data_IF_465523284317
#
_entry.id   IF_465523284317
#
_cell.length_a   1.000
_cell.length_b   1.000
_cell.length_c   1.000
_cell.angle_alpha   90.00
_cell.angle_beta   90.00
_cell.angle_gamma   90.00
#
_symmetry.space_group_name_H-M   'P 1'
#
loop_
_entity.id
_entity.type
_entity.pdbx_description
1 polymer ?
#
# COMPACT_ATOMS: atom_id res chain seq x y z
N UNK A 1 -6.62 -11.47 7.95
CA UNK A 1 -7.44 -10.50 7.55
C UNK A 1 -6.92 -9.96 6.71
N UNK A 2 -6.61 -8.85 7.85
CA UNK A 2 -6.09 -7.48 8.23
C UNK A 2 -4.84 -7.17 7.05
N UNK A 3 -4.04 -8.03 7.34
CA UNK A 3 -2.87 -8.33 6.15
C UNK A 3 -3.48 -8.16 4.54
N UNK A 4 -4.13 -8.35 4.20
CA UNK A 4 -4.82 -8.18 2.77
C UNK A 4 -5.33 -6.81 2.47
N UNK A 5 -6.07 -6.64 3.57
CA UNK A 5 -6.69 -4.95 3.68
C UNK A 5 -5.94 -4.17 3.27
N UNK A 6 -4.94 -4.51 4.13
CA UNK A 6 -3.26 -3.45 3.98
C UNK A 6 -2.49 -2.85 2.95
N UNK A 7 -2.80 -4.46 2.12
CA UNK A 7 -2.13 -4.39 0.31
C UNK A 7 -3.23 -4.08 -0.43
N UNK A 8 -3.95 -4.25 0.05
CA UNK A 8 -5.37 -3.42 -1.53
C UNK A 8 -5.11 -1.91 -1.27
N UNK A 9 -5.10 -2.00 -0.11
CA UNK A 9 -5.42 -0.22 1.00
C UNK A 9 -4.19 0.73 -0.17
N UNK A 10 -3.39 -0.42 0.18
CA UNK A 10 -1.76 0.63 -0.10
C UNK A 10 -1.34 0.61 -1.55
N UNK A 11 -1.63 -0.35 -2.32
CA UNK A 11 -1.74 -0.23 -3.72
C UNK A 11 -2.48 0.69 -4.22
N UNK A 12 -4.29 0.73 -4.10
CA UNK A 12 -4.84 2.27 -4.58
C UNK A 12 -4.85 2.97 -4.21
N UNK A 13 -3.95 3.60 -2.77
CA UNK A 13 -3.46 5.00 -2.46
C UNK A 13 -2.48 5.10 -2.76
N UNK A 14 -1.88 4.05 -3.38
CA UNK A 14 -0.26 4.33 -4.19
C UNK A 14 -0.68 4.75 -5.58
N UNK A 15 -1.83 4.22 -6.63
CA UNK A 15 -1.85 4.99 -7.43
C UNK A 15 -2.82 6.16 -7.37
N UNK A 16 -3.12 6.31 -6.58
CA UNK A 16 -4.80 7.54 -6.40
C UNK A 16 -3.24 9.00 -6.10
N UNK A 17 -1.94 8.79 -5.47
CA UNK A 17 -1.21 9.51 -4.74
C UNK A 17 -0.22 9.97 -6.61
N UNK A 18 -0.02 8.90 -6.97
CA UNK A 18 0.75 8.55 -8.36
C UNK A 18 0.27 9.71 -9.14
N UNK A 19 -1.27 9.04 -9.75
CA UNK A 19 -1.91 9.73 -10.83
C UNK A 19 -2.47 11.54 -9.85
N UNK A 20 -2.36 11.43 -8.93
CA UNK A 20 -2.60 13.36 -8.89
C UNK A 20 -1.50 13.70 -8.90
N UNK A 21 -0.13 13.62 -8.76
CA UNK A 21 1.15 13.73 -8.24
C UNK A 21 1.79 14.05 -10.01
N UNK A 22 1.46 12.78 -10.92
CA UNK A 22 1.76 13.36 -12.20
C UNK A 22 0.88 14.24 -12.95
N UNK A 23 -0.13 14.24 -12.26
CA UNK A 23 -1.10 15.65 -13.19
C UNK A 23 -0.34 17.20 -12.42
N UNK A 24 0.25 17.16 -11.07
CA UNK A 24 0.61 18.34 -10.22
C UNK A 24 2.38 18.74 -11.44
N UNK A 25 2.79 17.40 -11.63
CA UNK A 25 4.27 17.60 -11.87
C UNK A 25 4.06 18.13 -13.10
N UNK A 26 3.55 17.67 -13.98
CA UNK A 26 3.56 17.39 -15.19
C UNK A 26 1.84 18.27 -15.82
N UNK A 27 2.68 19.82 -15.97
CA UNK A 27 1.56 20.62 -16.96
C UNK A 27 0.59 20.08 -17.67
N UNK A 28 1.41 19.69 -18.73
CA UNK A 28 1.15 18.85 -20.21
C UNK A 28 0.11 18.25 -19.77
N UNK A 29 -0.48 17.39 -18.66
CA UNK A 29 -1.49 16.38 -18.51
C UNK A 29 -2.74 17.23 -17.97
N UNK A 30 -2.89 17.62 -17.48
CA UNK A 30 -3.34 18.80 -16.96
C UNK A 30 -4.17 19.75 -17.77
N UNK A 31 -3.58 20.49 -18.97
CA UNK A 31 -3.65 20.93 -20.29
C UNK A 31 -4.31 19.60 -21.39
N UNK A 32 -4.24 18.60 -21.13
CA UNK A 32 -4.74 17.25 -21.87
C UNK A 32 -5.95 17.31 -21.13
N UNK A 33 -6.42 16.54 -20.39
CA UNK A 33 -7.65 17.04 -19.12
C UNK A 33 -8.89 18.10 -19.82
N UNK A 34 -8.12 19.37 -19.61
CA UNK A 34 -8.97 20.27 -20.04
C UNK A 34 -9.71 20.08 -21.57
N UNK A 35 -8.35 19.91 -22.28
CA UNK A 35 -9.31 19.71 -23.36
C UNK A 35 -10.08 18.41 -23.99
N UNK A 36 -9.73 17.52 -23.19
CA UNK A 36 -10.45 15.87 -23.32
C UNK A 36 -12.00 15.99 -22.86
N UNK A 37 -12.06 16.93 -21.86
CA UNK A 37 -13.20 16.55 -20.91
C UNK A 37 -13.88 18.07 -20.71
N UNK A 38 -15.29 17.60 -21.12
CA UNK A 38 -16.07 19.26 -21.33
C UNK A 38 -16.60 19.25 -19.66
N UNK A 39 -16.83 18.86 -18.63
CA UNK A 39 -16.63 19.57 -17.13
C UNK A 39 -15.87 20.09 -16.75
N UNK A 40 -14.20 19.96 -17.12
CA UNK A 40 -12.91 20.73 -17.00
C UNK A 40 -12.87 21.39 -17.85
N UNK A 41 -13.35 22.97 -18.24
CA UNK A 41 -12.97 23.89 -18.86
C UNK A 41 -11.65 24.80 -17.89
N UNK A 42 -11.74 24.65 -17.02
CA UNK A 42 -10.53 25.60 -16.57
C UNK A 42 -9.63 24.84 -16.32
N UNK A 43 -7.95 25.26 -16.46
CA UNK A 43 -6.85 24.51 -16.28
C UNK A 43 -6.37 24.93 -14.68
N UNK A 44 -6.93 26.27 -13.71
CA UNK A 44 -6.82 25.99 -12.35
C UNK A 44 -7.56 25.23 -11.58
N UNK A 45 -9.18 24.77 -12.61
CA UNK A 45 -10.00 24.17 -11.31
C UNK A 45 -8.97 22.53 -11.31
N UNK A 46 -8.62 22.08 -12.39
CA UNK A 46 -8.02 20.86 -12.11
C UNK A 46 -6.72 20.66 -11.48
N UNK A 47 -6.07 21.80 -11.50
CA UNK A 47 -4.60 21.50 -10.94
C UNK A 47 -5.02 21.68 -8.86
N UNK A 48 -6.28 22.94 -9.07
CA UNK A 48 -6.76 22.80 -7.15
C UNK A 48 -7.51 21.24 -6.87
N UNK A 49 -7.71 20.85 -7.85
CA UNK A 49 -8.86 19.59 -7.43
C UNK A 49 -7.58 18.40 -7.25
N UNK A 50 -6.48 18.36 -7.71
CA UNK A 50 -5.69 17.59 -8.22
C UNK A 50 -4.98 18.11 -6.66
N UNK A 51 -4.20 19.08 -6.46
CA UNK A 51 -3.54 18.86 -5.12
C UNK A 51 -4.74 18.76 -3.99
N UNK A 52 -5.99 18.95 -3.89
CA UNK A 52 -6.65 18.34 -3.10
C UNK A 52 -6.91 17.48 -2.23
N UNK A 53 -6.81 16.23 -3.71
CA UNK A 53 -7.07 15.28 -3.83
C UNK A 53 -5.45 14.05 -3.20
N UNK A 54 -4.54 14.77 -3.46
CA UNK A 54 -3.17 14.70 -3.69
C UNK A 54 -2.94 14.34 -2.26
N UNK A 55 -3.03 15.57 -1.43
CA UNK A 55 -2.94 15.47 -0.28
C UNK A 55 -3.76 15.21 0.65
N UNK A 56 -4.96 14.67 0.41
CA UNK A 56 -6.03 14.00 1.26
C UNK A 56 -5.99 12.53 1.26
N UNK A 57 -5.04 11.78 -0.48
CA UNK A 57 -4.85 10.38 -0.29
C UNK A 57 -2.95 10.77 0.81
N UNK A 58 -2.47 11.48 0.40
CA UNK A 58 -1.00 11.76 1.07
C UNK A 58 -1.33 11.36 2.55
N UNK A 59 -2.40 12.10 3.10
CA UNK A 59 -2.33 12.11 4.81
C UNK A 59 -2.42 10.81 5.47
N UNK A 60 -3.64 10.50 4.46
CA UNK A 60 -3.95 8.98 4.76
C UNK A 60 -3.10 7.77 4.57
N UNK A 61 -2.49 8.01 3.46
CA UNK A 61 -1.12 6.85 2.98
C UNK A 61 -0.18 6.91 3.95
N UNK A 62 0.44 7.92 4.27
CA UNK A 62 0.93 8.22 5.68
C UNK A 62 1.11 7.46 7.14
N UNK A 63 -0.67 7.94 6.93
CA UNK A 63 -1.17 7.26 8.33
C UNK A 63 -1.48 5.78 8.26
N UNK A 64 -1.60 4.95 7.07
CA UNK A 64 -1.32 3.70 7.05
C UNK A 64 0.29 2.95 7.10
N UNK A 65 1.17 4.24 6.42
CA UNK A 65 2.43 3.30 6.23
C UNK A 65 2.77 3.35 7.81
N UNK A 66 2.61 4.70 8.91
CA UNK A 66 2.62 4.61 10.37
C UNK A 66 2.29 3.33 10.68
N UNK A 67 0.99 3.05 10.78
CA UNK A 67 0.06 1.73 11.56
C UNK A 67 0.84 0.41 10.52
N UNK A 68 1.38 0.28 9.37
CA UNK A 68 1.98 -1.07 9.40
C UNK A 68 3.65 -1.03 9.93
N UNK A 69 4.11 -0.10 10.03
CA UNK A 69 5.65 0.14 10.76
C UNK A 69 5.23 -0.33 11.94
N UNK A 70 4.44 0.56 12.90
CA UNK A 70 3.98 -0.03 14.09
C UNK A 70 3.89 -1.57 14.46
N UNK A 71 3.10 -2.39 13.53
CA UNK A 71 2.73 -3.57 13.29
C UNK A 71 3.89 -4.69 13.16
N UNK A 72 4.38 -4.27 12.23
CA UNK A 72 5.94 -4.80 11.79
C UNK A 72 6.92 -5.00 12.85
N UNK A 73 7.06 -3.94 13.48
CA UNK A 73 8.52 -3.49 14.52
C UNK A 73 7.84 -3.88 16.51
N UNK A 74 6.67 -2.96 16.78
CA UNK A 74 6.16 -3.36 17.79
C UNK A 74 5.10 -4.26 18.07
N UNK A 75 3.88 -4.15 17.62
CA UNK A 75 2.82 -5.75 17.69
C UNK A 75 3.37 -6.86 17.78
N UNK A 76 3.89 -7.09 16.63
CA UNK A 76 3.82 -8.86 16.19
C UNK A 76 5.53 -8.67 16.84
N UNK A 77 5.82 -9.49 17.28
CA UNK A 77 7.43 -9.73 17.95
C UNK A 77 7.71 -10.71 16.58
N UNK A 78 8.77 -10.65 16.27
CA UNK A 78 9.80 -11.32 15.18
C UNK A 78 9.34 -11.26 14.16
N UNK A 79 8.15 -10.23 13.50
CA UNK A 79 7.85 -10.07 12.20
C UNK A 79 8.77 -9.28 10.99
N UNK A 80 9.49 -8.29 11.86
CA UNK A 80 10.37 -7.23 10.97
C UNK A 80 11.62 -8.45 11.16
N UNK A 81 12.14 -9.02 11.77
CA UNK A 81 13.52 -9.97 11.28
C UNK A 81 12.96 -10.95 10.25
N UNK A 82 11.74 -11.40 10.60
CA UNK A 82 11.09 -11.99 9.49
C UNK A 82 11.50 -11.88 8.33
N UNK A 83 10.86 -10.39 8.04
CA UNK A 83 10.91 -9.51 6.78
C UNK A 83 12.69 -9.35 6.58
N UNK A 84 13.68 -9.03 7.24
CA UNK A 84 14.83 -8.67 6.85
C UNK A 84 15.77 -9.94 6.74
N UNK A 85 15.14 -10.87 7.35
CA UNK A 85 16.01 -11.87 7.18
C UNK A 85 15.51 -13.53 6.06
N UNK A 86 14.22 -13.06 6.17
CA UNK A 86 13.40 -14.18 5.33
C UNK A 86 13.28 -15.31 6.38
N UNK A 87 13.50 -15.10 6.90
CA UNK A 87 13.03 -16.53 8.07
C UNK A 87 12.39 -16.04 9.33
N UNK A 88 11.06 -17.22 9.82
CA UNK A 88 10.94 -16.80 10.82
C UNK A 88 10.58 -17.91 11.41
N UNK A 89 10.38 -18.38 12.28
CA UNK A 89 10.82 -19.21 13.63
C UNK A 89 9.21 -19.76 13.73
N UNK A 90 9.16 -21.62 13.82
CA UNK A 90 8.40 -22.40 13.53
C UNK A 90 6.78 -21.92 14.84
N UNK A 91 7.28 -20.92 16.05
CA UNK A 91 6.40 -20.72 16.91
C UNK A 91 5.60 -19.53 16.07
N UNK A 92 5.82 -18.54 15.69
CA UNK A 92 5.31 -17.25 15.31
C UNK A 92 4.66 -17.68 13.98
N UNK A 93 4.98 -18.98 13.32
CA UNK A 93 4.33 -19.08 11.95
C UNK A 93 3.15 -19.72 12.71
N UNK A 94 3.22 -20.69 13.23
CA UNK A 94 1.60 -21.49 13.95
C UNK A 94 1.09 -20.26 14.79
N UNK A 95 1.43 -19.51 15.15
CA UNK A 95 0.50 -18.34 16.28
C UNK A 95 -0.13 -17.45 15.02
N UNK A 96 0.43 -17.11 13.75
CA UNK A 96 -0.08 -16.08 12.85
C UNK A 96 -0.26 -16.14 11.50
N UNK A 97 0.02 -17.69 10.85
CA UNK A 97 -0.40 -18.12 9.71
C UNK A 97 -0.04 -19.71 10.27
N UNK A 98 -1.22 -20.17 10.80
CA UNK A 98 -1.16 -21.82 10.65
C UNK A 98 -1.31 -22.66 10.39
N UNK A 99 -1.98 -21.85 8.76
CA UNK A 99 -2.43 -23.07 7.75
C UNK A 99 -1.22 -22.84 6.68
N UNK A 100 -0.31 -21.50 7.01
CA UNK A 100 0.72 -21.71 6.02
C UNK A 100 1.70 -22.44 6.57
N UNK A 101 1.99 -22.54 7.74
CA UNK A 101 2.83 -23.40 8.58
C UNK A 101 2.32 -25.14 8.84
N UNK A 102 1.08 -24.89 8.92
CA UNK A 102 0.33 -26.46 7.96
C UNK A 102 1.10 -26.89 6.60
N UNK A 103 0.82 -26.02 5.72
CA UNK A 103 1.41 -26.28 4.26
C UNK A 103 2.71 -26.59 4.30
N UNK A 104 3.65 -26.20 4.88
CA UNK A 104 5.38 -25.95 4.78
C UNK A 104 5.43 -27.68 5.50
N UNK A 105 4.87 -28.04 6.84
CA UNK A 105 5.30 -29.48 7.13
C UNK A 105 4.75 -30.35 6.56
N UNK A 106 3.72 -30.17 5.48
CA UNK A 106 3.23 -31.37 4.76
C UNK A 106 4.24 -31.66 3.10
N UNK A 107 4.42 -30.32 3.07
CA UNK A 107 5.81 -30.38 1.91
C UNK A 107 7.03 -30.59 1.93
N UNK A 108 7.46 -30.48 3.98
CA UNK A 108 8.62 -30.96 4.12
C UNK A 108 8.39 -32.29 4.28
N UNK A 109 7.73 -33.61 4.69
CA UNK A 109 7.25 -34.55 5.08
C UNK A 109 6.79 -35.49 3.37
N UNK A 110 6.79 -34.95 2.78
CA UNK A 110 6.97 -35.84 1.81
C UNK A 110 8.02 -35.26 0.56
N UNK A 111 8.99 -34.45 1.13
CA UNK A 111 10.48 -34.70 0.48
C UNK A 111 11.36 -35.67 1.43
N UNK A 112 10.83 -36.27 2.39
CA UNK A 112 11.20 -36.99 3.18
C UNK A 112 11.21 -38.90 2.44
#
# INVERSE_FOLDING_TARGET
>A
PGEKLLFWLTIFLGIGVSVTGYILDFPTIAAWIVSASPDFSQYRHVMELSHVLHTIIAIVFIAFILGHIFLATMLVPGTLQGMTSGKVDANWAKEHHDRWYAEMREGENQKS
#
